data_IF_213408909928
#
_entry.id   IF_213408909928
#
_cell.length_a   1.000
_cell.length_b   1.000
_cell.length_c   1.000
_cell.angle_alpha   90.00
_cell.angle_beta   90.00
_cell.angle_gamma   90.00
#
_symmetry.space_group_name_H-M   'P 1'
#
loop_
_entity.id
_entity.type
_entity.pdbx_description
1 polymer ?
#
# COMPACT_ATOMS: atom_id res chain seq x y z
N UNK A 1 50.47 36.97 20.65
CA UNK A 1 50.13 35.70 19.72
C UNK A 1 48.53 35.34 20.55
N UNK A 2 47.28 35.31 19.95
CA UNK A 2 46.25 34.96 20.02
C UNK A 2 45.97 34.06 19.09
N UNK A 3 45.42 32.88 20.06
CA UNK A 3 44.84 31.57 19.58
C UNK A 3 43.91 31.91 19.34
N UNK A 4 43.20 31.90 18.02
CA UNK A 4 41.88 31.50 17.95
C UNK A 4 41.72 30.31 17.49
N UNK A 5 40.72 29.59 19.03
CA UNK A 5 40.44 28.27 18.47
C UNK A 5 38.77 28.12 17.86
N UNK A 6 38.62 28.05 16.85
CA UNK A 6 37.42 27.96 16.08
C UNK A 6 36.66 26.50 16.83
N UNK A 7 35.51 26.89 17.26
CA UNK A 7 35.03 25.84 17.48
C UNK A 7 33.63 25.47 16.06
N UNK A 8 34.10 24.33 15.71
CA UNK A 8 33.82 23.76 14.77
C UNK A 8 31.78 23.08 15.14
N UNK A 9 31.12 23.85 14.65
CA UNK A 9 29.66 23.60 14.71
C UNK A 9 29.15 22.43 13.78
N UNK A 10 29.00 21.84 14.71
CA UNK A 10 27.88 20.42 14.06
C UNK A 10 26.73 21.11 13.40
N UNK A 11 26.70 21.08 12.64
CA UNK A 11 25.03 21.26 11.51
C UNK A 11 24.66 19.73 11.62
N UNK A 12 24.19 19.33 12.29
CA UNK A 12 22.67 18.88 12.19
C UNK A 12 21.53 19.29 11.12
N UNK A 13 22.15 18.12 10.16
CA UNK A 13 20.60 18.50 8.99
C UNK A 13 19.62 17.54 8.94
N UNK A 14 18.52 18.08 9.39
CA UNK A 14 17.20 17.44 9.40
C UNK A 14 17.14 16.43 8.07
N UNK A 15 17.14 15.10 8.05
CA UNK A 15 16.74 14.15 6.92
C UNK A 15 15.19 14.57 6.64
N UNK A 16 14.77 15.50 5.66
CA UNK A 16 13.29 15.29 5.43
C UNK A 16 12.97 14.19 4.54
N UNK A 17 12.05 13.71 5.60
CA UNK A 17 11.31 12.23 5.18
C UNK A 17 11.03 12.48 3.52
N UNK A 18 11.04 12.26 2.74
CA UNK A 18 10.22 11.86 1.26
C UNK A 18 8.66 11.67 1.19
N UNK A 19 8.05 12.51 1.20
CA UNK A 19 6.58 12.06 0.97
C UNK A 19 6.17 12.06 0.14
N UNK A 20 6.29 11.21 -1.30
CA UNK A 20 6.17 10.71 -2.70
C UNK A 20 5.52 9.61 -2.73
N UNK A 21 5.31 8.90 -2.19
CA UNK A 21 4.69 7.38 -1.85
C UNK A 21 3.40 7.47 -1.04
N UNK A 22 2.55 7.27 -1.56
CA UNK A 22 1.44 7.19 -0.64
C UNK A 22 1.01 6.48 0.66
N UNK A 23 1.63 7.23 1.75
CA UNK A 23 1.72 6.23 2.97
C UNK A 23 0.75 5.02 3.32
N UNK A 24 1.61 3.79 3.17
CA UNK A 24 1.14 2.55 2.76
C UNK A 24 -0.15 2.46 4.20
N UNK A 25 -1.07 2.04 3.57
CA UNK A 25 -1.98 1.91 4.69
C UNK A 25 -1.76 0.83 5.96
N UNK A 26 -2.55 0.88 7.07
CA UNK A 26 -1.97 0.27 8.06
C UNK A 26 -2.03 -1.36 8.27
N UNK A 27 -2.52 -1.96 7.26
CA UNK A 27 -2.32 -3.27 7.32
C UNK A 27 -1.40 -3.89 6.34
N UNK A 28 -0.86 -4.51 6.79
CA UNK A 28 0.15 -5.93 6.22
C UNK A 28 -0.35 -7.18 5.23
N UNK A 29 0.13 -7.55 4.07
CA UNK A 29 -0.57 -9.17 4.04
C UNK A 29 -0.63 -9.88 5.15
N UNK A 30 0.26 -10.03 6.20
CA UNK A 30 0.29 -11.34 6.89
C UNK A 30 -1.34 -10.90 7.68
N UNK A 31 -1.15 -9.64 8.11
CA UNK A 31 -2.68 -9.37 8.98
C UNK A 31 -4.19 -9.21 8.27
N UNK A 32 -3.90 -9.13 7.20
CA UNK A 32 -5.08 -9.37 6.11
C UNK A 32 -5.59 -10.72 6.00
N UNK A 33 -4.22 -11.64 5.88
CA UNK A 33 -4.75 -13.03 5.28
C UNK A 33 -5.52 -13.63 7.06
N UNK A 34 -4.58 -13.18 7.89
CA UNK A 34 -5.56 -13.97 8.90
C UNK A 34 -6.67 -13.53 9.67
N UNK A 35 -7.17 -11.95 8.98
CA UNK A 35 -8.25 -11.55 9.36
C UNK A 35 -9.61 -11.33 8.22
N UNK A 36 -9.27 -11.72 7.05
CA UNK A 36 -10.13 -11.48 5.92
C UNK A 36 -10.20 -12.44 4.98
N UNK A 37 -11.59 -13.23 5.21
CA UNK A 37 -11.91 -14.19 4.12
C UNK A 37 -11.93 -13.76 2.77
N UNK A 38 -11.03 -14.31 2.11
CA UNK A 38 -10.72 -13.85 0.40
C UNK A 38 -10.72 -14.55 -0.13
N UNK A 39 -10.53 -14.24 -1.71
CA UNK A 39 -10.11 -15.21 -3.17
C UNK A 39 -8.78 -13.89 -3.73
N UNK A 40 -7.72 -15.04 -4.11
CA UNK A 40 -6.71 -14.84 -4.94
C UNK A 40 -7.17 -14.33 -6.29
N UNK A 41 -7.15 -13.67 -6.76
CA UNK A 41 -7.23 -12.44 -8.27
C UNK A 41 -5.78 -12.78 -8.75
N UNK A 42 -5.77 -13.55 -9.96
CA UNK A 42 -4.67 -14.31 -10.71
C UNK A 42 -4.03 -12.54 -11.71
N UNK A 43 -5.14 -11.48 -11.53
CA UNK A 43 -4.77 -10.51 -12.02
C UNK A 43 -5.43 -9.13 -11.35
N UNK A 44 -4.91 -8.28 -11.32
CA UNK A 44 -5.58 -7.15 -10.63
C UNK A 44 -6.45 -6.36 -11.82
N UNK A 45 -8.15 -5.86 -11.46
CA UNK A 45 -8.90 -5.49 -12.43
C UNK A 45 -8.38 -4.23 -12.86
N UNK A 46 -8.79 -4.15 -14.29
CA UNK A 46 -7.90 -3.31 -14.34
C UNK A 46 -8.12 -1.76 -14.43
N UNK A 47 -9.29 -1.69 -13.84
CA UNK A 47 -9.61 -0.36 -13.27
C UNK A 47 -9.22 -0.10 -11.65
N UNK A 48 -8.35 -0.55 -11.46
CA UNK A 48 -7.94 -0.33 -10.32
C UNK A 48 -6.24 0.38 -10.68
N UNK A 49 -5.55 0.46 -11.77
CA UNK A 49 -4.60 1.12 -12.43
C UNK A 49 -3.63 0.56 -11.70
N UNK A 50 -3.56 -0.67 -10.80
CA UNK A 50 -2.63 -0.84 -9.61
C UNK A 50 -0.64 -0.91 -10.04
N UNK A 51 -0.62 -0.88 -11.42
CA UNK A 51 0.85 -0.77 -11.87
C UNK A 51 1.24 -1.94 -11.66
N UNK A 52 2.61 -2.06 -11.91
CA UNK A 52 3.43 -3.75 -11.80
C UNK A 52 4.44 -3.96 -9.85
N UNK A 53 4.28 -5.22 -9.60
CA UNK A 53 4.74 -4.83 -8.50
C UNK A 53 3.51 -4.91 -7.50
N UNK A 54 2.69 -5.92 -8.09
CA UNK A 54 1.42 -5.62 -7.08
C UNK A 54 0.26 -6.86 -7.30
N UNK A 55 -0.31 -7.37 -6.19
CA UNK A 55 -0.85 -8.39 -6.44
C UNK A 55 -2.35 -8.46 -5.38
N UNK A 56 -3.65 -8.89 -6.11
CA UNK A 56 -4.81 -8.47 -5.63
C UNK A 56 -5.51 -9.86 -4.68
N UNK A 57 -6.40 -9.07 -4.15
CA UNK A 57 -7.40 -9.87 -3.39
C UNK A 57 -8.69 -9.49 -3.44
N UNK A 58 -9.87 -10.86 -3.49
CA UNK A 58 -11.09 -10.39 -3.57
C UNK A 58 -11.61 -10.84 -1.96
N UNK A 59 -12.76 -9.70 -1.23
CA UNK A 59 -13.32 -9.94 -0.35
C UNK A 59 -14.92 -9.98 -0.51
N UNK A 60 -15.86 -10.81 -0.38
CA UNK A 60 -17.15 -10.23 -0.12
C UNK A 60 -17.61 -10.17 1.27
N UNK A 61 -18.51 -9.11 1.56
CA UNK A 61 -19.13 -8.91 2.82
C UNK A 61 -20.32 -7.89 2.50
N UNK A 62 -21.53 -9.20 2.50
CA UNK A 62 -22.75 -8.64 1.96
C UNK A 62 -22.73 -8.67 0.72
N UNK A 63 -24.06 -7.16 0.15
CA UNK A 63 -23.76 -7.08 -1.05
C UNK A 63 -22.67 -6.38 -1.34
N UNK A 64 -21.33 -6.36 -0.96
CA UNK A 64 -20.36 -5.48 -1.77
C UNK A 64 -19.52 -6.53 -1.96
N UNK A 65 -18.62 -6.14 -2.95
CA UNK A 65 -16.81 -6.99 -2.74
C UNK A 65 -16.02 -5.47 -2.89
N UNK A 66 -15.00 -5.98 -2.31
CA UNK A 66 -13.65 -5.28 -2.02
C UNK A 66 -12.47 -5.75 -2.56
N UNK A 67 -11.64 -5.16 -3.52
CA UNK A 67 -10.58 -5.57 -4.04
C UNK A 67 -9.83 -5.06 -3.58
N UNK A 68 -8.70 -5.65 -2.65
CA UNK A 68 -7.45 -5.03 -1.95
C UNK A 68 -6.17 -4.97 -3.42
N UNK A 69 -5.24 -4.21 -3.20
CA UNK A 69 -3.82 -4.12 -3.97
C UNK A 69 -2.77 -4.12 -2.80
N UNK A 70 -1.70 -4.77 -2.63
CA UNK A 70 -0.61 -5.01 -1.85
C UNK A 70 0.04 -4.78 -2.89
N UNK A 71 1.46 -4.29 -2.52
CA UNK A 71 2.64 -4.22 -3.07
C UNK A 71 3.30 -5.53 -2.97
N UNK A 72 4.41 -6.09 -3.76
CA UNK A 72 5.46 -7.03 -3.52
C UNK A 72 6.24 -6.93 -2.78
N UNK A 73 6.35 -5.61 -2.15
CA UNK A 73 7.55 -4.99 -1.90
C UNK A 73 7.51 -5.18 -0.04
N UNK A 74 8.97 -5.48 0.34
CA UNK A 74 8.80 -5.54 2.19
C UNK A 74 7.98 -6.19 2.52
N UNK A 75 6.77 -5.97 3.79
CA UNK A 75 5.92 -6.96 4.22
C UNK A 75 4.69 -6.76 3.83
N UNK A 76 4.77 -6.68 2.20
CA UNK A 76 3.84 -6.35 1.44
C UNK A 76 2.15 -5.35 1.91
N UNK A 77 2.77 -4.42 1.92
CA UNK A 77 1.66 -3.13 2.21
C UNK A 77 0.22 -3.22 1.66
N UNK A 78 -0.83 -2.72 1.80
CA UNK A 78 -1.74 -2.63 1.27
C UNK A 78 -1.29 -1.25 1.05
N UNK A 79 -1.35 -1.17 -0.53
CA UNK A 79 -1.65 0.09 -1.27
C UNK A 79 -2.81 0.87 -1.75
N UNK A 80 -3.71 -0.19 -2.08
CA UNK A 80 -5.34 0.53 -2.51
C UNK A 80 -5.80 -0.75 -2.29
N UNK A 81 -7.35 0.00 -2.11
CA UNK A 81 -8.83 -0.64 -1.88
C UNK A 81 -10.01 -0.16 -2.74
N UNK A 82 -10.78 -0.65 -3.45
CA UNK A 82 -11.82 -0.26 -3.74
C UNK A 82 -12.82 -1.35 -3.50
N UNK A 83 -14.11 -0.66 -2.94
CA UNK A 83 -15.57 -1.33 -2.87
C UNK A 83 -16.43 -1.05 -3.99
N UNK A 84 -17.35 -2.18 -4.35
CA UNK A 84 -18.68 -2.29 -5.33
C UNK A 84 -19.85 -2.67 -4.84
N UNK A 85 -21.44 -2.88 -5.10
CA UNK A 85 -22.02 -3.10 -4.75
C UNK A 85 -22.03 -4.66 -5.68
N UNK A 86 -21.86 -5.67 -5.08
CA UNK A 86 -22.12 -7.00 -5.94
C UNK A 86 -22.95 -7.71 -7.19
N UNK A 87 -23.74 -6.35 -7.17
CA UNK A 87 -24.22 -7.02 -8.83
C UNK A 87 -23.44 -6.21 -9.62
N UNK A 88 -22.74 -5.07 -9.40
CA UNK A 88 -21.54 -4.49 -10.08
C UNK A 88 -20.24 -5.23 -9.94
N UNK A 89 -20.28 -6.62 -9.80
CA UNK A 89 -19.24 -7.40 -10.26
C UNK A 89 -18.81 -7.94 -11.84
N UNK A 90 -19.72 -7.49 -12.44
CA UNK A 90 -19.80 -8.09 -13.82
C UNK A 90 -18.55 -7.34 -14.53
N UNK A 91 -17.97 -6.36 -14.60
CA UNK A 91 -16.94 -5.70 -15.15
C UNK A 91 -15.17 -6.18 -14.49
N UNK A 92 -15.37 -6.96 -13.55
CA UNK A 92 -14.48 -7.28 -12.85
C UNK A 92 -14.05 -8.90 -13.16
N UNK A 93 -14.90 -9.53 -13.86
CA UNK A 93 -14.97 -10.88 -14.04
C UNK A 93 -14.40 -11.03 -15.57
N UNK A 94 -14.09 -10.38 -16.41
CA UNK A 94 -13.25 -10.16 -17.73
C UNK A 94 -11.74 -10.81 -17.85
#
# INVERSE_FOLDING_TARGET
MLRITTALLLAATPALAQTDAAAPLPMTYEIFEGTVLHADLAECPAVMEAGEGVFCRLAVAGENVAVFVFSEAGDQPLVGMRNWPADALMPLLK
#
